data_IF_425763496938
#
_entry.id   IF_425763496938
#
_cell.length_a   1.000
_cell.length_b   1.000
_cell.length_c   1.000
_cell.angle_alpha   90.00
_cell.angle_beta   90.00
_cell.angle_gamma   90.00
#
_symmetry.space_group_name_H-M   'P 1'
#
loop_
_entity.id
_entity.type
_entity.pdbx_description
1 polymer ?
#
# COMPACT_ATOMS: atom_id res chain seq x y z
N UNK A 1 0.31 11.60 -1.07
CA UNK A 1 -0.22 10.27 -0.84
C UNK A 1 -1.34 9.64 -1.25
N UNK A 2 -2.24 10.82 -1.21
CA UNK A 2 -3.90 10.33 -1.98
C UNK A 2 -3.98 10.00 -3.78
N UNK A 3 -3.22 10.79 -4.04
CA UNK A 3 -3.09 10.84 -5.41
C UNK A 3 -2.16 9.33 -5.65
N UNK A 4 -1.60 8.50 -4.86
CA UNK A 4 -1.00 7.27 -5.48
C UNK A 4 -2.16 6.13 -4.92
N UNK A 5 -2.56 6.74 -3.81
CA UNK A 5 -3.90 5.85 -3.27
C UNK A 5 -4.88 5.65 -4.39
N UNK A 6 -5.52 6.73 -4.96
CA UNK A 6 -6.56 6.82 -6.23
C UNK A 6 -5.43 6.24 -7.55
N UNK A 7 -4.47 6.33 -7.64
CA UNK A 7 -4.18 5.32 -8.66
C UNK A 7 -3.46 4.32 -8.70
N UNK A 8 -3.61 3.65 -7.41
CA UNK A 8 -3.28 2.32 -6.99
C UNK A 8 -4.47 1.64 -7.05
N UNK A 9 -6.11 2.59 -7.04
CA UNK A 9 -7.27 1.66 -6.59
C UNK A 9 -7.77 1.75 -8.61
N UNK A 10 -7.66 2.88 -8.59
CA UNK A 10 -7.99 2.74 -10.62
C UNK A 10 -7.25 1.47 -11.13
N UNK A 11 -6.02 1.53 -10.93
CA UNK A 11 -4.98 0.55 -11.60
C UNK A 11 -6.01 -1.01 -11.39
N UNK A 12 -6.25 -1.17 -9.81
CA UNK A 12 -7.19 -2.45 -9.20
C UNK A 12 -8.37 -2.66 -10.41
N UNK A 13 -9.26 -1.54 -10.44
CA UNK A 13 -10.54 -1.40 -11.37
C UNK A 13 -9.96 -1.88 -12.62
N UNK A 14 -8.89 -1.34 -12.98
CA UNK A 14 -9.03 -1.86 -14.50
C UNK A 14 -8.34 -3.43 -14.91
N UNK A 15 -7.76 -3.71 -13.61
CA UNK A 15 -6.91 -5.02 -13.39
C UNK A 15 -8.45 -5.97 -13.37
N UNK A 16 -9.56 -5.14 -12.86
CA UNK A 16 -10.49 -6.39 -12.51
C UNK A 16 -11.68 -6.09 -14.22
N UNK A 17 -12.04 -4.90 -14.45
CA UNK A 17 -12.90 -4.92 -15.47
C UNK A 17 -12.76 -5.03 -16.84
N UNK A 18 -11.35 -5.01 -17.23
CA UNK A 18 -10.65 -4.92 -18.63
C UNK A 18 -9.89 -6.64 -18.99
N UNK A 19 -10.71 -7.39 -20.19
CA UNK A 19 -9.91 -8.71 -20.11
C UNK A 19 -8.47 -8.06 -21.40
N UNK A 20 -7.85 -8.93 -21.11
CA UNK A 20 -6.40 -8.88 -22.45
C UNK A 20 -5.34 -8.73 -21.38
N UNK A 21 -4.37 -9.36 -22.19
CA UNK A 21 -2.86 -8.96 -21.52
C UNK A 21 -1.77 -8.31 -21.66
N UNK A 22 -2.32 -7.15 -22.53
CA UNK A 22 -1.99 -5.68 -22.52
C UNK A 22 -2.56 -5.02 -21.05
N UNK A 23 -3.77 -4.88 -20.83
CA UNK A 23 -4.42 -4.27 -19.98
C UNK A 23 -3.59 -5.07 -19.05
N UNK A 24 -3.56 -5.83 -18.51
CA UNK A 24 -2.77 -6.14 -17.10
C UNK A 24 -1.78 -6.07 -16.78
N UNK A 25 -0.70 -5.82 -18.16
CA UNK A 25 0.78 -5.16 -18.20
C UNK A 25 0.80 -3.79 -17.79
N UNK A 26 -0.19 -3.16 -18.42
CA UNK A 26 -0.28 -1.57 -18.09
C UNK A 26 -0.94 -1.17 -16.54
N UNK A 27 -1.87 -2.16 -15.98
CA UNK A 27 -2.21 -2.07 -14.92
C UNK A 27 -1.20 -2.51 -13.69
N UNK A 28 -0.06 -3.08 -13.88
CA UNK A 28 0.37 -3.91 -13.18
C UNK A 28 1.66 -2.29 -13.57
N UNK A 29 2.03 -2.19 -14.33
CA UNK A 29 2.84 -1.06 -14.55
C UNK A 29 2.29 0.29 -13.77
N UNK A 30 0.75 0.78 -13.37
CA UNK A 30 0.48 1.41 -13.07
C UNK A 30 0.76 1.20 -11.30
N UNK A 31 0.26 0.38 -10.97
CA UNK A 31 0.16 0.13 -9.31
C UNK A 31 1.50 0.38 -8.87
N UNK A 32 2.72 -0.23 -10.12
CA UNK A 32 3.96 -0.18 -9.37
C UNK A 32 4.43 1.62 -9.25
N UNK A 33 4.32 2.21 -10.03
CA UNK A 33 4.59 3.46 -10.30
C UNK A 33 3.80 4.25 -8.99
N UNK A 34 2.84 3.52 -8.58
CA UNK A 34 1.96 4.34 -7.38
C UNK A 34 2.10 3.40 -6.08
N UNK A 35 2.89 2.58 -5.59
CA UNK A 35 3.38 2.33 -4.98
C UNK A 35 4.68 2.32 -4.59
N UNK A 36 5.17 2.82 -5.58
CA UNK A 36 6.68 3.55 -5.35
C UNK A 36 7.02 4.69 -4.42
N UNK A 37 6.52 5.84 -4.51
CA UNK A 37 6.53 6.78 -3.50
C UNK A 37 6.13 6.87 -2.28
N UNK A 38 5.09 5.58 -1.60
CA UNK A 38 4.71 5.35 -0.21
C UNK A 38 5.42 4.72 0.36
N UNK A 39 6.56 4.08 0.04
CA UNK A 39 7.92 4.26 1.50
C UNK A 39 8.03 5.42 1.87
N UNK A 40 9.18 6.26 0.70
CA UNK A 40 9.43 7.68 1.03
C UNK A 40 8.32 8.39 1.41
N UNK A 41 7.16 8.47 1.27
CA UNK A 41 5.90 8.94 1.92
C UNK A 41 6.00 8.64 3.43
N UNK A 42 5.78 7.74 3.90
CA UNK A 42 5.56 6.62 4.87
C UNK A 42 7.08 7.40 6.60
N UNK A 43 8.28 7.22 5.25
CA UNK A 43 9.48 7.57 6.53
C UNK A 43 9.56 8.52 6.50
N UNK A 44 9.09 9.81 5.61
CA UNK A 44 9.28 11.11 6.05
C UNK A 44 8.25 11.68 6.52
N UNK A 45 6.93 10.90 6.67
CA UNK A 45 5.90 11.55 7.82
C UNK A 45 6.24 10.94 9.47
N UNK A 46 7.16 9.69 9.33
CA UNK A 46 7.38 9.31 10.74
C UNK A 46 8.61 10.33 11.25
N UNK A 47 9.47 10.70 10.24
CA UNK A 47 10.84 11.62 10.79
C UNK A 47 10.16 13.20 10.67
N UNK A 48 8.88 13.35 10.21
CA UNK A 48 8.16 14.76 10.45
C UNK A 48 7.70 14.54 12.19
N UNK A 49 6.89 13.41 12.37
CA UNK A 49 6.46 13.28 13.91
C UNK A 49 7.42 12.98 15.14
N UNK A 50 8.53 12.41 14.38
CA UNK A 50 9.94 12.35 15.63
C UNK A 50 10.71 12.71 15.26
N UNK A 51 10.94 13.93 15.28
CA UNK A 51 12.66 14.47 14.74
C UNK A 51 13.83 14.06 15.51
N UNK A 52 12.99 13.17 16.57
CA UNK A 52 14.40 12.53 17.31
C UNK A 52 14.23 10.71 17.22
N UNK A 53 13.39 10.95 15.61
CA UNK A 53 13.89 9.10 15.46
C UNK A 53 15.05 8.54 15.20
N UNK A 54 15.54 7.60 15.97
CA UNK A 54 16.81 6.69 16.05
C UNK A 54 16.68 6.07 14.96
N UNK A 55 17.62 5.59 13.89
CA UNK A 55 18.20 4.82 12.81
C UNK A 55 16.95 3.31 12.84
N UNK A 56 17.21 3.07 14.38
CA UNK A 56 16.51 2.01 14.65
C UNK A 56 14.84 1.79 14.68
N UNK A 57 13.90 2.55 14.75
CA UNK A 57 12.88 3.11 14.43
C UNK A 57 12.58 2.84 12.59
N UNK A 58 13.34 3.03 11.84
CA UNK A 58 13.02 3.27 10.56
C UNK A 58 13.14 1.57 10.22
N UNK A 59 14.53 0.87 10.88
CA UNK A 59 15.05 -0.51 10.93
C UNK A 59 14.23 -1.16 11.30
N UNK A 60 12.93 -1.35 12.54
CA UNK A 60 12.01 -2.12 12.77
C UNK A 60 10.44 -1.45 12.24
N UNK A 61 10.54 -0.87 11.43
CA UNK A 61 9.58 -0.27 10.53
C UNK A 61 9.62 -1.24 9.14
N UNK A 62 11.04 -0.90 8.33
CA UNK A 62 11.11 -1.47 7.07
C UNK A 62 11.02 -3.24 7.82
N UNK A 63 11.55 -3.66 8.45
CA UNK A 63 11.68 -5.24 9.02
C UNK A 63 9.92 -5.37 8.97
N UNK A 64 8.95 -4.98 9.66
CA UNK A 64 7.53 -5.03 9.11
C UNK A 64 7.29 -5.05 7.72
N UNK A 65 7.83 -3.96 7.64
CA UNK A 65 6.93 -4.05 5.62
C UNK A 65 7.92 -4.96 4.87
N UNK A 66 9.02 -5.86 5.27
CA UNK A 66 9.50 -6.76 4.32
C UNK A 66 8.62 -8.33 4.73
N UNK A 67 8.01 -7.85 6.07
CA UNK A 67 7.18 -9.54 6.52
C UNK A 67 6.07 -9.10 5.52
N UNK A 68 5.45 -8.56 5.31
CA UNK A 68 4.48 -7.90 5.02
C UNK A 68 4.40 -8.38 3.30
N UNK A 69 5.59 -8.31 2.81
CA UNK A 69 6.09 -7.86 1.14
C UNK A 69 6.36 -9.18 0.76
N UNK A 70 6.86 -10.10 1.90
CA UNK A 70 7.49 -11.13 1.30
C UNK A 70 6.00 -12.20 1.22
N UNK A 71 5.32 -11.98 2.36
CA UNK A 71 3.88 -12.64 2.69
C UNK A 71 3.13 -12.56 1.72
N UNK A 72 2.98 -11.57 0.68
CA UNK A 72 1.66 -10.92 0.04
C UNK A 72 1.62 -11.68 -1.61
N UNK A 73 2.47 -12.64 -1.94
CA UNK A 73 2.61 -13.58 -3.06
C UNK A 73 2.07 -14.65 -2.48
N UNK A 74 2.13 -15.08 -1.36
CA UNK A 74 1.88 -16.20 -0.95
C UNK A 74 0.32 -16.43 -1.01
N UNK A 75 0.03 -15.21 -0.06
CA UNK A 75 -1.62 -14.99 0.49
C UNK A 75 -2.28 -14.80 -1.10
N UNK A 76 -1.95 -14.40 -2.16
CA UNK A 76 -2.01 -14.14 -3.46
C UNK A 76 -2.33 -15.82 -3.80
N UNK A 77 -1.64 -16.61 -4.18
CA UNK A 77 -0.97 -17.72 -4.56
C UNK A 77 -2.22 -18.42 -3.87
N UNK A 78 -2.41 -18.52 -2.54
CA UNK A 78 -3.45 -19.49 -1.98
C UNK A 78 -5.12 -18.96 -2.21
N UNK A 79 -5.03 -18.17 -2.35
CA UNK A 79 -6.44 -17.42 -3.00
C UNK A 79 -6.63 -17.86 -4.10
N UNK A 80 -5.87 -17.61 -4.98
CA UNK A 80 -5.59 -18.26 -6.66
C UNK A 80 -6.08 -19.61 -6.51
N UNK A 81 -5.15 -20.64 -5.86
CA UNK A 81 -5.32 -22.01 -5.69
C UNK A 81 -6.86 -22.39 -5.16
N UNK A 82 -6.94 -21.71 -4.42
CA UNK A 82 -8.88 -21.65 -3.33
C UNK A 82 -9.82 -21.77 -3.92
N UNK A 83 -9.53 -20.45 -5.18
CA UNK A 83 -10.74 -20.43 -6.32
C UNK A 83 -10.69 -20.54 -7.44
N UNK A 84 -9.63 -21.60 -7.69
CA UNK A 84 -9.20 -22.18 -8.86
C UNK A 84 -8.97 -21.35 -10.25
N UNK A 85 -9.05 -19.72 -9.89
CA UNK A 85 -8.81 -18.66 -10.99
C UNK A 85 -7.53 -17.74 -10.17
N UNK A 86 -6.41 -17.64 -10.35
CA UNK A 86 -5.16 -16.90 -10.17
C UNK A 86 -5.38 -15.34 -9.96
N UNK A 87 -6.68 -14.79 -11.27
CA UNK A 87 -7.05 -13.43 -10.79
C UNK A 87 -7.34 -12.98 -9.62
N UNK A 88 -8.66 -13.90 -9.08
CA UNK A 88 -8.93 -14.00 -7.71
C UNK A 88 -8.17 -13.64 -6.35
N UNK A 89 -6.51 -14.55 -6.81
CA UNK A 89 -5.52 -13.71 -5.70
C UNK A 89 -4.87 -12.16 -5.90
N UNK A 90 -5.75 -11.75 -6.87
CA UNK A 90 -4.97 -10.23 -7.21
C UNK A 90 -6.60 -9.25 -6.27
N UNK A 91 -7.66 -9.54 -5.86
CA UNK A 91 -8.60 -9.17 -4.84
C UNK A 91 -8.16 -8.39 -3.59
N UNK A 92 -6.69 -9.34 -3.05
CA UNK A 92 -5.99 -8.63 -2.06
C UNK A 92 -5.37 -7.20 -2.29
N UNK A 93 -5.10 -6.49 -3.70
CA UNK A 93 -4.59 -5.33 -3.94
C UNK A 93 -5.22 -4.48 -3.53
N UNK A 94 -6.86 -4.65 -3.98
CA UNK A 94 -7.45 -3.22 -3.79
C UNK A 94 -8.23 -3.19 -2.08
N UNK A 95 -8.08 -4.34 -1.73
CA UNK A 95 -8.69 -4.73 0.18
C UNK A 95 -7.79 -4.13 1.08
N UNK A 96 -6.45 -4.47 0.51
CA UNK A 96 -5.40 -3.92 1.34
C UNK A 96 -4.98 -2.34 1.44
N UNK A 97 -5.50 -1.95 -0.41
CA UNK A 97 -5.14 0.05 -0.62
C UNK A 97 -6.32 0.44 0.06
N UNK A 98 -7.73 -0.39 0.17
CA UNK A 98 -8.54 0.44 1.33
C UNK A 98 -8.36 0.16 2.65
N UNK A 99 -7.71 -0.43 3.17
CA UNK A 99 -6.86 -0.75 5.08
C UNK A 99 -6.39 -0.12 4.89
N UNK A 100 -5.45 0.24 4.05
CA UNK A 100 -3.90 1.65 3.97
C UNK A 100 -4.93 2.86 4.46
N UNK A 101 -5.87 3.11 3.68
CA UNK A 101 -6.52 4.42 3.41
C UNK A 101 -7.53 4.69 4.93
N UNK A 102 -8.07 3.43 5.21
CA UNK A 102 -8.41 3.85 7.04
C UNK A 102 -7.56 4.11 7.72
N UNK A 103 -6.39 2.82 7.62
CA UNK A 103 -5.24 3.61 8.78
C UNK A 103 -4.95 4.89 8.68
N UNK A 104 -4.11 5.58 7.39
CA UNK A 104 -3.52 6.65 7.37
C UNK A 104 -4.86 7.72 7.24
N UNK A 105 -6.03 7.91 7.18
CA UNK A 105 -6.94 8.59 7.64
C UNK A 105 -7.22 9.13 9.14
N UNK A 106 -7.11 7.53 9.97
CA UNK A 106 -7.53 7.55 11.30
C UNK A 106 -6.11 8.79 11.85
N UNK A 107 -4.56 7.97 11.57
CA UNK A 107 -3.58 8.61 12.16
C UNK A 107 -3.53 10.27 11.69
N UNK A 108 -4.15 10.62 10.77
CA UNK A 108 -3.93 11.88 10.71
C UNK A 108 -4.53 12.55 11.72
N UNK A 109 -6.34 12.20 11.67
CA UNK A 109 -7.26 12.42 12.52
C UNK A 109 -6.58 12.81 14.28
N UNK A 110 -5.76 11.76 14.62
CA UNK A 110 -5.00 11.54 15.80
C UNK A 110 -3.98 12.68 15.93
N UNK A 111 -2.92 12.89 14.60
CA UNK A 111 -1.71 13.75 14.87
C UNK A 111 -2.01 15.09 14.94
N UNK A 112 -3.42 15.56 13.72
CA UNK A 112 -3.96 16.64 14.43
C UNK A 112 -4.59 16.88 15.40
N UNK A 113 -5.77 16.00 16.18
CA UNK A 113 -5.41 16.39 17.89
C UNK A 113 -4.64 16.48 18.69
N UNK A 114 -3.78 15.80 18.42
CA UNK A 114 -2.32 15.93 19.45
C UNK A 114 -1.46 17.17 19.13
N UNK A 115 -1.81 18.23 18.06
CA UNK A 115 -1.02 18.84 18.05
C UNK A 115 0.09 18.75 17.02
N UNK A 116 0.60 17.80 16.55
CA UNK A 116 2.03 17.48 16.32
C UNK A 116 2.22 17.91 15.01
N UNK A 117 1.53 18.48 14.30
CA UNK A 117 1.21 18.78 13.01
C UNK A 117 1.84 20.12 12.83
N UNK A 118 2.14 21.44 13.95
CA UNK A 118 2.19 22.79 14.06
C UNK A 118 3.45 23.21 14.62
N UNK A 119 4.45 22.02 15.14
CA UNK A 119 5.92 22.22 15.46
C UNK A 119 6.98 22.56 14.62
#
# INVERSE_FOLDING_TARGET
MYIAQICGFTSAILLFTMEGIEIFYISLALAGICAGPMWPSITGLISDMEPGAKAGYFIIIALIGYIGYANAPLFMGLIGDLSGDLKNGFYILPVSTLILVFVISGLRKLAIKNGSYYK
#
